data_IF_278507204200
#
_entry.id   IF_278507204200
#
_cell.length_a   1.000
_cell.length_b   1.000
_cell.length_c   1.000
_cell.angle_alpha   90.00
_cell.angle_beta   90.00
_cell.angle_gamma   90.00
#
_symmetry.space_group_name_H-M   'P 1'
#
loop_
_entity.id
_entity.type
_entity.pdbx_description
1 polymer ?
#
# COMPACT_ATOMS: atom_id res chain seq x y z
N UNK A 1 -3.94 13.07 12.62
CA UNK A 1 -3.18 13.53 12.67
C UNK A 1 -1.56 12.42 11.71
N UNK A 2 -0.86 13.20 11.35
CA UNK A 2 0.36 11.85 10.68
C UNK A 2 -0.20 11.61 9.08
N UNK A 3 0.56 12.95 8.34
CA UNK A 3 0.67 12.93 6.70
C UNK A 3 2.21 12.73 7.32
N UNK A 4 2.53 11.30 6.64
CA UNK A 4 4.38 10.73 7.13
C UNK A 4 4.19 10.62 5.97
N UNK A 5 4.33 11.15 4.79
CA UNK A 5 4.58 10.41 3.41
C UNK A 5 5.93 11.02 3.54
N UNK A 6 6.86 9.88 3.93
CA UNK A 6 8.25 10.23 3.37
C UNK A 6 8.63 9.88 2.18
N UNK A 7 8.04 11.20 1.38
CA UNK A 7 8.79 11.65 0.23
C UNK A 7 10.81 11.36 0.09
N UNK A 8 10.84 10.42 -0.05
CA UNK A 8 12.49 10.26 -0.51
C UNK A 8 12.71 11.45 -1.56
N UNK A 9 14.10 12.24 -1.47
CA UNK A 9 14.07 13.32 -2.58
C UNK A 9 14.05 12.51 -3.90
N UNK A 10 14.58 11.12 -3.66
CA UNK A 10 14.71 10.36 -4.94
C UNK A 10 13.43 9.64 -5.36
N UNK A 11 12.24 9.67 -5.04
CA UNK A 11 10.85 8.83 -5.18
C UNK A 11 11.41 7.59 -5.24
N UNK A 12 11.64 7.11 -4.02
CA UNK A 12 11.79 6.24 -3.34
C UNK A 12 10.52 5.66 -2.53
N UNK A 13 10.25 4.33 -2.56
CA UNK A 13 9.25 4.20 -1.57
C UNK A 13 10.24 2.84 -0.93
N UNK A 14 10.98 3.72 0.49
CA UNK A 14 11.08 3.16 1.55
C UNK A 14 9.94 2.17 2.37
N UNK A 15 10.02 0.81 2.04
CA UNK A 15 10.12 -0.48 2.77
C UNK A 15 10.65 -0.34 3.79
N UNK A 16 10.29 0.44 4.71
CA UNK A 16 10.39 0.32 5.90
C UNK A 16 9.37 -1.36 6.26
N UNK A 17 10.39 -2.28 6.18
CA UNK A 17 9.71 -3.58 6.86
C UNK A 17 8.35 -3.56 7.67
N UNK A 18 7.23 -2.64 7.51
CA UNK A 18 6.44 -2.47 8.63
C UNK A 18 5.04 -3.52 8.42
N UNK A 19 5.53 -4.12 6.97
CA UNK A 19 4.01 -4.88 6.43
C UNK A 19 4.78 -6.47 6.56
N UNK A 20 5.22 -6.85 7.37
CA UNK A 20 5.71 -7.89 7.59
C UNK A 20 4.11 -8.81 8.11
N UNK A 21 3.99 -10.00 6.83
CA UNK A 21 2.67 -10.80 6.77
C UNK A 21 2.76 -10.96 8.20
N UNK A 22 3.46 -11.52 9.34
CA UNK A 22 3.94 -11.83 10.40
C UNK A 22 2.76 -10.80 11.73
N UNK A 23 2.68 -9.39 10.75
CA UNK A 23 1.87 -8.27 11.91
C UNK A 23 0.34 -8.08 11.23
N UNK A 24 -0.11 -9.29 10.02
CA UNK A 24 -1.47 -9.24 9.70
C UNK A 24 -2.59 -9.61 10.75
N UNK A 25 -1.84 -9.92 11.82
CA UNK A 25 -2.89 -10.84 12.64
C UNK A 25 -3.32 -9.33 14.19
N UNK A 26 -2.18 -8.64 13.95
CA UNK A 26 -2.59 -7.24 15.24
C UNK A 26 -3.32 -6.41 14.07
N UNK A 27 -2.73 -6.33 12.77
CA UNK A 27 -4.14 -5.55 12.12
C UNK A 27 -5.60 -5.69 12.28
N UNK A 28 -6.18 -6.77 12.41
CA UNK A 28 -7.30 -7.46 12.53
C UNK A 28 -7.78 -7.31 13.73
N UNK A 29 -6.82 -7.52 14.53
CA UNK A 29 -7.35 -6.64 15.83
C UNK A 29 -8.42 -5.67 16.44
N UNK A 30 -8.42 -4.63 15.19
CA UNK A 30 -9.12 -3.60 15.34
C UNK A 30 -9.91 -3.69 14.09
N UNK A 31 -10.99 -3.05 14.25
CA UNK A 31 -12.22 -2.79 13.32
C UNK A 31 -11.75 -1.54 12.52
N UNK A 32 -10.94 -1.23 11.60
CA UNK A 32 -10.25 -0.61 10.69
C UNK A 32 -11.68 0.44 9.77
N UNK A 33 -11.96 1.70 9.58
CA UNK A 33 -12.58 1.73 7.99
C UNK A 33 -11.92 2.92 7.57
N UNK A 34 -12.27 2.66 6.25
CA UNK A 34 -11.26 4.05 5.36
C UNK A 34 -12.55 4.72 4.47
N UNK A 35 -13.41 4.65 5.16
CA UNK A 35 -14.33 5.64 4.64
C UNK A 35 -13.96 6.95 4.22
N UNK A 36 -12.83 8.03 4.69
CA UNK A 36 -12.40 8.47 4.03
C UNK A 36 -11.71 8.91 2.96
N UNK A 37 -11.03 7.18 2.43
CA UNK A 37 -10.60 7.51 1.55
C UNK A 37 -11.84 6.78 0.28
N UNK A 38 -13.05 5.65 1.13
CA UNK A 38 -13.91 5.90 -0.47
C UNK A 38 -14.45 7.24 -0.46
N UNK A 39 -14.73 7.97 0.36
CA UNK A 39 -15.11 9.41 -0.11
C UNK A 39 -14.33 10.10 -0.84
N UNK A 40 -12.92 9.93 -0.73
CA UNK A 40 -11.78 10.55 -2.04
C UNK A 40 -12.24 9.66 -3.26
N UNK A 41 -12.30 9.25 -3.38
CA UNK A 41 -12.10 8.45 -4.86
C UNK A 41 -13.69 8.26 -5.33
N UNK A 42 -15.14 8.46 -4.32
CA UNK A 42 -16.46 8.53 -4.95
C UNK A 42 -16.78 9.49 -5.60
N UNK A 43 -17.99 9.73 -6.73
CA UNK A 43 -18.24 11.22 -7.07
C UNK A 43 -18.42 12.12 -6.59
N UNK A 44 -17.70 13.21 -6.69
CA UNK A 44 -17.54 14.43 -6.08
C UNK A 44 -16.45 14.56 -4.79
N UNK A 45 -15.77 13.25 -4.47
CA UNK A 45 -14.29 13.19 -4.08
C UNK A 45 -13.23 13.71 -4.62
N UNK A 46 -12.52 13.78 -3.69
CA UNK A 46 -11.04 15.13 -4.17
C UNK A 46 -10.27 14.24 -5.08
N UNK A 47 -10.44 13.12 -5.35
CA UNK A 47 -9.53 11.80 -6.15
C UNK A 47 -10.36 11.14 -7.24
N UNK A 48 -11.47 11.45 -7.29
CA UNK A 48 -12.37 11.49 -8.44
C UNK A 48 -12.08 11.34 -9.76
N UNK A 49 -12.04 10.76 -10.56
CA UNK A 49 -11.87 10.29 -12.06
C UNK A 49 -10.18 10.96 -12.28
N UNK A 50 -9.59 10.80 -11.19
CA UNK A 50 -7.95 11.26 -11.17
C UNK A 50 -7.34 9.56 -11.60
N UNK A 51 -5.91 9.71 -11.91
CA UNK A 51 -5.39 8.64 -11.84
C UNK A 51 -4.37 8.19 -10.43
N UNK A 52 -4.82 7.07 -9.85
CA UNK A 52 -4.38 7.32 -8.65
C UNK A 52 -3.39 6.04 -8.27
N UNK A 53 -2.49 6.26 -7.57
CA UNK A 53 -1.43 5.06 -7.26
C UNK A 53 -1.64 4.96 -5.49
N UNK A 54 -2.30 3.42 -5.13
CA UNK A 54 -2.19 3.08 -3.52
C UNK A 54 -1.28 2.16 -3.47
N UNK A 55 -1.03 2.61 -2.35
CA UNK A 55 -0.48 1.14 -1.25
C UNK A 55 -0.70 1.52 -0.13
N UNK A 56 -0.53 0.45 0.54
CA UNK A 56 -0.70 -0.08 2.13
C UNK A 56 0.53 0.38 2.78
N UNK A 57 0.61 1.05 4.16
CA UNK A 57 1.49 0.77 5.50
C UNK A 57 0.90 0.49 6.38
N UNK A 58 1.95 0.88 7.61
CA UNK A 58 1.21 0.69 8.77
C UNK A 58 2.01 1.83 9.76
N UNK A 59 1.41 2.15 10.82
CA UNK A 59 2.39 3.19 11.72
C UNK A 59 2.13 2.50 13.51
N UNK A 60 3.32 2.37 13.74
CA UNK A 60 3.36 2.12 15.28
C UNK A 60 2.93 2.67 15.88
N UNK A 61 1.77 2.75 16.41
CA UNK A 61 1.43 3.90 17.74
C UNK A 61 0.96 2.73 19.42
N UNK A 62 1.91 4.05 20.20
CA UNK A 62 1.29 3.30 21.68
C UNK A 62 0.06 4.00 22.11
N UNK A 63 -0.88 2.76 22.17
CA UNK A 63 -2.17 3.27 22.58
C UNK A 63 -2.30 2.36 24.11
N UNK A 64 -3.60 3.48 24.80
CA UNK A 64 -3.98 2.48 25.77
C UNK A 64 -5.62 1.92 25.47
N UNK A 65 -4.90 0.36 25.26
CA UNK A 65 -6.45 -0.26 25.17
C UNK A 65 -6.93 -1.24 26.40
N UNK A 66 -7.78 -1.00 26.60
CA UNK A 66 -8.93 -1.60 27.61
C UNK A 66 -7.62 -1.77 29.46
N UNK A 67 -7.39 -0.63 29.75
CA UNK A 67 -6.47 -0.36 30.58
C UNK A 67 -4.73 -1.00 30.30
N UNK A 68 -4.29 -1.42 29.37
CA UNK A 68 -3.21 -1.77 28.88
C UNK A 68 -2.31 -0.88 27.98
N UNK A 69 -1.09 -0.71 28.11
CA UNK A 69 -0.21 -0.05 27.11
C UNK A 69 0.21 -0.55 26.20
N UNK A 70 -0.31 -0.41 24.83
CA UNK A 70 -0.13 -1.88 23.71
C UNK A 70 0.31 -0.92 22.49
N UNK A 71 1.51 -1.44 21.86
CA UNK A 71 1.70 -1.09 20.60
C UNK A 71 0.61 -1.27 19.10
N UNK A 72 0.28 -0.40 18.62
CA UNK A 72 -1.36 -0.94 17.86
C UNK A 72 -0.52 -0.57 16.98
N UNK A 73 -0.48 -1.21 15.54
CA UNK A 73 0.19 -1.04 14.01
C UNK A 73 -1.21 -0.45 13.29
N UNK A 74 -1.83 0.74 13.09
CA UNK A 74 -2.50 1.45 12.91
C UNK A 74 -2.04 1.11 10.89
N UNK A 75 -3.16 0.48 10.10
CA UNK A 75 -3.17 0.44 8.63
C UNK A 75 -3.03 1.84 8.28
N UNK A 76 -2.37 2.20 7.27
CA UNK A 76 -2.35 3.17 6.52
C UNK A 76 -2.74 2.89 4.88
N UNK A 77 -3.06 3.89 4.36
CA UNK A 77 -2.97 3.24 2.67
C UNK A 77 -3.24 5.11 1.87
N UNK A 78 -2.00 4.99 1.31
CA UNK A 78 -1.22 6.16 0.78
C UNK A 78 -2.04 6.29 -1.08
N UNK A 79 -2.43 7.30 -0.85
CA UNK A 79 -3.18 7.98 -2.40
C UNK A 79 -2.25 8.79 -3.06
N UNK A 80 -1.42 8.27 -4.09
CA UNK A 80 -0.76 9.47 -5.17
C UNK A 80 -1.11 9.90 -6.24
N UNK A 81 -1.92 11.13 -6.39
CA UNK A 81 -2.85 11.76 -7.24
C UNK A 81 -1.77 11.98 -8.51
N UNK A 82 -1.29 11.03 -9.62
CA UNK A 82 -0.34 11.21 -10.45
C UNK A 82 -0.54 10.52 -11.86
N UNK A 83 -0.32 11.28 -12.98
CA UNK A 83 -0.80 10.78 -14.45
C UNK A 83 0.24 9.66 -14.60
N UNK A 84 1.44 9.42 -14.37
CA UNK A 84 2.26 8.49 -14.63
C UNK A 84 2.66 7.70 -12.63
N UNK A 85 2.98 5.90 -13.04
CA UNK A 85 3.73 5.71 -12.21
C UNK A 85 4.61 6.30 -11.23
N UNK A 86 4.40 6.30 -9.80
CA UNK A 86 5.53 7.30 -9.07
C UNK A 86 6.95 7.15 -9.21
N UNK A 87 7.37 5.59 -9.33
CA UNK A 87 8.78 5.04 -8.86
C UNK A 87 8.03 3.29 -9.52
N UNK A 88 9.37 3.03 -9.74
CA UNK A 88 9.14 1.13 -10.44
C UNK A 88 10.49 0.91 -9.53
N UNK A 89 10.97 1.43 -8.36
CA UNK A 89 12.05 0.63 -7.04
C UNK A 89 11.31 1.06 -5.84
N UNK A 90 11.76 0.15 -4.81
CA UNK A 90 11.86 0.08 -3.60
C UNK A 90 13.36 0.30 -2.81
N UNK A 91 12.71 1.54 -2.19
CA UNK A 91 14.19 1.38 -0.98
C UNK A 91 14.00 0.75 0.38
N UNK A 92 15.06 -0.14 0.59
CA UNK A 92 15.07 -0.83 1.70
C UNK A 92 15.31 -0.94 2.66
N UNK A 93 15.29 -0.29 3.48
CA UNK A 93 15.82 0.16 4.69
C UNK A 93 15.48 -0.77 6.03
N UNK A 94 16.57 -1.36 6.67
CA UNK A 94 16.64 -1.82 7.81
C UNK A 94 17.74 -1.00 8.53
N UNK A 95 17.05 -1.49 10.02
CA UNK A 95 17.61 -0.27 10.92
C UNK A 95 19.09 -1.53 10.80
N UNK A 96 19.23 -2.46 11.15
CA UNK A 96 20.56 -2.89 10.83
C UNK A 96 21.09 -3.17 9.72
N UNK A 97 21.19 -2.37 8.69
CA UNK A 97 21.81 -2.10 7.26
C UNK A 97 22.08 -0.64 7.55
N UNK A 98 23.78 0.05 7.50
CA UNK A 98 23.76 0.92 7.30
C UNK A 98 24.23 1.62 5.88
N UNK A 99 23.80 1.06 4.88
CA UNK A 99 23.27 1.81 3.47
C UNK A 99 22.00 1.40 2.93
N UNK A 100 20.94 2.02 2.90
CA UNK A 100 19.46 2.13 2.11
C UNK A 100 19.85 0.93 0.91
N UNK A 101 19.12 0.30 0.33
CA UNK A 101 18.97 -0.70 -0.69
C UNK A 101 17.83 -0.18 -1.66
N UNK A 102 18.96 -0.03 -3.09
CA UNK A 102 17.41 0.42 -3.65
C UNK A 102 17.30 -1.34 -4.92
N UNK A 103 15.94 -1.57 -4.67
CA UNK A 103 15.83 -3.02 -5.54
C UNK A 103 14.79 -2.43 -6.75
N UNK A 104 14.75 -2.99 -7.80
CA UNK A 104 14.26 -2.58 -9.02
C UNK A 104 12.49 -3.48 -8.45
N UNK A 105 10.88 -3.17 -8.30
CA UNK A 105 10.26 -3.80 -8.61
C UNK A 105 9.89 -5.19 -9.05
N UNK A 106 10.23 -5.06 -9.87
CA UNK A 106 10.44 -6.12 -10.69
C UNK A 106 11.29 -7.26 -10.30
N UNK A 107 12.44 -7.44 -10.09
CA UNK A 107 13.28 -8.12 -9.23
C UNK A 107 12.78 -8.79 -7.71
N UNK A 108 12.06 -7.74 -7.74
CA UNK A 108 10.80 -8.42 -6.26
C UNK A 108 8.95 -9.15 -6.79
N UNK A 109 9.37 -8.96 -8.19
CA UNK A 109 8.19 -10.09 -8.67
C UNK A 109 7.04 -8.71 -8.11
N UNK A 110 6.98 -7.47 -8.51
CA UNK A 110 5.97 -6.63 -7.99
C UNK A 110 5.95 -5.37 -9.36
N UNK A 111 5.01 -5.45 -8.92
CA UNK A 111 4.65 -3.74 -10.25
C UNK A 111 3.17 -3.00 -9.68
N UNK A 112 3.13 -1.45 -10.60
CA UNK A 112 1.79 -0.89 -10.16
C UNK A 112 0.74 -1.90 -11.35
N UNK A 113 -0.46 -2.53 -10.66
CA UNK A 113 -1.11 -3.33 -11.03
C UNK A 113 -2.55 -2.61 -11.20
N UNK A 114 -3.73 -2.67 -11.66
CA UNK A 114 -4.66 -2.20 -12.39
C UNK A 114 -5.35 -2.48 -10.94
N UNK A 115 -6.15 -1.83 -10.49
CA UNK A 115 -7.13 -2.26 -8.87
C UNK A 115 -8.33 -2.68 -9.72
N UNK A 116 -8.78 -3.94 -9.22
CA UNK A 116 -9.61 -4.84 -9.62
C UNK A 116 -10.58 -4.42 -8.44
N UNK A 117 -11.64 -4.48 -8.38
CA UNK A 117 -12.62 -4.55 -7.34
C UNK A 117 -13.46 -6.16 -7.37
N UNK A 118 -13.79 -6.07 -6.04
CA UNK A 118 -13.79 -7.64 -5.50
C UNK A 118 -15.02 -8.60 -6.36
N UNK A 119 -15.97 -7.69 -6.91
CA UNK A 119 -17.36 -7.94 -7.15
C UNK A 119 -16.96 -8.07 -8.76
N UNK A 120 -15.82 -7.27 -9.66
CA UNK A 120 -15.60 -7.38 -11.14
C UNK A 120 -14.68 -8.68 -11.35
N UNK A 121 -13.51 -9.35 -10.22
CA UNK A 121 -13.02 -10.50 -10.30
C UNK A 121 -13.16 -11.28 -10.97
N UNK A 122 -14.09 -11.35 -11.17
CA UNK A 122 -14.69 -13.20 -12.36
C UNK A 122 -14.95 -12.19 -13.92
N UNK A 123 -15.34 -11.19 -13.60
CA UNK A 123 -15.35 -10.65 -15.16
C UNK A 123 -13.64 -10.25 -16.08
N UNK A 124 -13.89 -10.34 -17.51
CA UNK A 124 -13.16 -10.83 -18.03
C UNK A 124 -12.00 -9.46 -17.84
N UNK A 125 -11.25 -9.23 -17.20
CA UNK A 125 -10.30 -8.45 -17.35
C UNK A 125 -9.85 -7.19 -18.28
N UNK A 126 -9.98 -7.79 -19.76
CA UNK A 126 -9.73 -7.09 -20.86
C UNK A 126 -10.28 -5.31 -20.74
N UNK A 127 -11.56 -4.67 -20.37
CA UNK A 127 -11.90 -3.55 -20.42
C UNK A 127 -11.90 -2.58 -19.43
N UNK A 128 -11.34 -3.10 -18.09
CA UNK A 128 -11.79 -2.27 -16.74
C UNK A 128 -10.58 -1.09 -17.17
N UNK A 129 -11.41 0.13 -17.52
CA UNK A 129 -10.77 1.41 -17.39
C UNK A 129 -10.47 2.24 -16.14
N UNK A 130 -9.79 1.36 -15.07
CA UNK A 130 -9.46 1.55 -13.82
C UNK A 130 -8.53 2.56 -13.83
N UNK A 131 -8.53 3.37 -13.28
CA UNK A 131 -7.59 4.70 -12.84
C UNK A 131 -6.96 4.37 -11.62
N UNK A 132 -6.94 3.60 -11.19
CA UNK A 132 -6.56 3.57 -9.57
C UNK A 132 -5.63 1.88 -9.80
N UNK A 133 -4.71 2.21 -9.41
CA UNK A 133 -3.44 1.02 -9.76
C UNK A 133 -3.23 0.79 -8.26
N UNK A 134 -2.53 -0.42 -7.74
CA UNK A 134 -2.17 -0.84 -6.50
C UNK A 134 -0.75 -1.74 -6.25
N UNK A 135 0.47 -1.50 -5.40
CA UNK A 135 1.38 -2.73 -5.75
C UNK A 135 0.63 -4.32 -5.01
N UNK A 136 1.41 -4.59 -6.52
CA UNK A 136 0.45 -6.06 -6.44
C UNK A 136 1.96 -6.93 -6.78
N UNK A 137 1.78 -7.94 -6.93
CA UNK A 137 2.64 -8.78 -7.13
C UNK A 137 2.37 -9.36 -8.46
N UNK A 138 3.26 -9.51 -9.47
CA UNK A 138 3.55 -10.04 -10.75
C UNK A 138 3.41 -11.38 -10.86
N UNK A 139 3.29 -12.60 -10.05
CA UNK A 139 3.60 -13.63 -10.17
C UNK A 139 2.05 -14.21 -10.36
N UNK A 140 2.16 -14.85 -12.10
CA UNK A 140 0.45 -16.30 -11.34
C UNK A 140 0.51 -16.88 -10.52
N UNK A 141 -0.63 -17.10 -9.75
CA UNK A 141 -0.65 -17.67 -8.17
C UNK A 141 -0.37 -18.93 -8.74
N UNK A 142 -0.15 -19.58 -9.50
CA UNK A 142 0.56 -21.10 -10.29
C UNK A 142 2.01 -21.29 -10.39
N UNK A 143 2.50 -20.19 -10.38
CA UNK A 143 3.77 -19.80 -10.55
C UNK A 143 4.66 -19.82 -8.99
N UNK A 144 4.21 -19.68 -7.94
CA UNK A 144 4.17 -18.92 -6.27
C UNK A 144 4.63 -20.91 -5.95
N UNK A 145 5.15 -21.37 -6.11
CA UNK A 145 5.75 -22.83 -5.78
C UNK A 145 5.63 -22.33 -4.14
N UNK A 146 5.46 -23.55 -3.57
CA UNK A 146 4.74 -24.01 -2.17
C UNK A 146 5.78 -23.58 -1.34
#
# INVERSE_FOLDING_TARGET
FGHSSQFCPNNLYTSQYHLQWENIDKIKEFNWSFENLEKALEEGGELHGKTVYLFGSTEPQLLDVNGESKIVLIPIVVAVDCPFPPSDKIGINSVQRENEEIVPMKAMKMAWVPYVPLEDRLSRIDSLKTKIFTLGCTQRRSALKH
#
